data_IF_068848426973
#
_entry.id   IF_068848426973
#
_cell.length_a   1.000
_cell.length_b   1.000
_cell.length_c   1.000
_cell.angle_alpha   90.00
_cell.angle_beta   90.00
_cell.angle_gamma   90.00
#
_symmetry.space_group_name_H-M   'P 1'
#
loop_
_entity.id
_entity.type
_entity.pdbx_description
1 polymer ?
#
# COMPACT_ATOMS: atom_id res chain seq x y z
N UNK A 1 23.88 11.89 11.56
CA UNK A 1 22.66 11.76 10.60
C UNK A 1 21.78 10.47 11.46
N UNK A 2 20.16 10.65 11.50
CA UNK A 2 19.84 9.60 12.25
C UNK A 2 19.19 8.51 11.55
N UNK A 3 19.75 7.26 12.30
CA UNK A 3 19.93 6.09 12.36
C UNK A 3 18.03 5.33 12.24
N UNK A 4 17.39 6.31 11.56
CA UNK A 4 15.71 5.48 11.38
C UNK A 4 15.25 4.92 10.86
N UNK A 5 16.14 4.65 9.73
CA UNK A 5 15.53 4.05 8.07
C UNK A 5 16.33 2.58 7.93
N UNK A 6 17.35 2.65 8.88
CA UNK A 6 17.78 1.30 8.55
C UNK A 6 16.47 -0.28 8.99
N UNK A 7 15.43 -0.20 9.79
CA UNK A 7 14.66 -1.07 9.85
C UNK A 7 14.16 -1.48 8.84
N UNK A 8 13.67 -0.84 8.02
CA UNK A 8 13.24 -0.96 6.20
C UNK A 8 13.68 -2.22 5.52
N UNK A 9 15.02 -2.17 5.57
CA UNK A 9 15.65 -3.29 4.60
C UNK A 9 15.79 -4.76 5.34
N UNK A 10 15.80 -5.19 6.45
CA UNK A 10 15.61 -6.88 6.56
C UNK A 10 14.94 -7.51 5.81
N UNK A 11 15.48 -8.34 4.93
CA UNK A 11 14.98 -9.67 3.92
C UNK A 11 14.33 -10.16 4.32
N UNK A 12 12.60 -10.38 3.95
CA UNK A 12 11.14 -10.54 4.93
C UNK A 12 11.57 -11.94 4.50
N UNK A 13 10.72 -12.85 5.50
CA UNK A 13 10.39 -14.37 5.43
C UNK A 13 9.16 -14.52 5.05
N UNK A 14 8.48 -15.60 5.13
CA UNK A 14 7.37 -15.77 4.43
C UNK A 14 5.92 -15.21 5.44
N UNK A 15 6.41 -15.18 6.83
CA UNK A 15 5.14 -14.90 7.84
C UNK A 15 5.08 -13.06 7.32
N UNK A 16 5.66 -12.30 7.08
CA UNK A 16 5.77 -11.04 7.20
C UNK A 16 4.57 -10.10 6.04
N UNK A 17 4.02 -10.81 5.24
CA UNK A 17 3.02 -11.02 4.32
C UNK A 17 1.39 -10.67 5.55
N UNK A 18 1.44 -11.60 5.46
CA UNK A 18 -0.18 -11.98 6.57
C UNK A 18 -0.53 -10.82 7.88
N UNK A 19 1.09 -10.28 8.42
CA UNK A 19 1.78 -9.62 9.57
C UNK A 19 1.50 -7.83 9.02
N UNK A 20 1.58 -7.71 7.60
CA UNK A 20 1.22 -5.74 7.04
C UNK A 20 -0.16 -6.82 6.64
N UNK A 21 -0.88 -7.51 6.27
CA UNK A 21 -2.14 -7.69 6.00
C UNK A 21 -2.64 -7.20 6.76
N UNK A 22 -3.04 -7.91 8.21
CA UNK A 22 -3.81 -7.45 9.32
C UNK A 22 -2.93 -6.03 9.59
N UNK A 23 -1.98 -5.44 9.73
CA UNK A 23 -1.59 -3.90 9.67
C UNK A 23 -2.17 -3.01 8.74
N UNK A 24 -2.93 -3.14 7.43
CA UNK A 24 -3.26 -2.75 6.42
C UNK A 24 -5.06 -2.67 6.99
N UNK A 25 -5.34 -3.67 7.52
CA UNK A 25 -6.78 -3.78 8.15
C UNK A 25 -6.84 -3.08 9.54
N UNK A 26 -5.99 -2.23 10.17
CA UNK A 26 -6.08 -2.12 11.49
C UNK A 26 -7.24 -0.62 11.53
N UNK A 27 -7.52 -0.91 12.44
CA UNK A 27 -8.47 0.15 12.96
C UNK A 27 -7.71 1.74 13.16
N UNK A 28 -6.46 1.33 13.66
CA UNK A 28 -5.68 1.94 14.10
C UNK A 28 -4.99 2.82 12.65
N UNK A 29 -5.28 4.31 12.76
CA UNK A 29 -4.60 4.93 11.17
C UNK A 29 -3.03 4.87 11.12
N UNK A 30 -2.24 4.96 12.48
CA UNK A 30 -0.75 5.05 12.02
C UNK A 30 -0.31 3.62 11.99
N UNK A 31 -1.07 2.29 12.25
CA UNK A 31 -0.54 0.94 11.99
C UNK A 31 -0.59 1.00 10.77
N UNK A 32 -1.80 1.48 9.66
CA UNK A 32 -2.09 1.01 8.56
C UNK A 32 -1.06 2.23 7.67
N UNK A 33 -0.75 3.26 7.99
CA UNK A 33 -0.05 4.43 7.75
C UNK A 33 1.58 3.65 7.19
N UNK A 34 2.37 3.24 8.45
CA UNK A 34 3.28 2.30 8.68
C UNK A 34 3.53 1.15 7.94
N UNK A 35 2.30 0.21 7.94
CA UNK A 35 2.39 -0.72 6.57
C UNK A 35 2.11 -0.76 5.51
N UNK A 36 1.64 0.49 4.90
CA UNK A 36 1.39 1.14 3.74
C UNK A 36 2.94 1.66 3.18
N UNK A 37 3.76 2.18 4.28
CA UNK A 37 5.02 2.55 3.90
C UNK A 37 5.72 1.02 3.54
N UNK A 38 5.68 0.03 4.63
CA UNK A 38 6.43 -0.83 4.73
C UNK A 38 6.28 -2.06 2.95
N UNK A 39 5.47 -2.03 2.49
CA UNK A 39 4.70 -2.12 1.10
C UNK A 39 6.11 -1.30 -0.06
N UNK A 40 5.61 0.12 0.01
CA UNK A 40 6.42 0.75 -0.61
C UNK A 40 7.85 0.18 -0.73
N UNK A 41 8.25 0.31 0.18
CA UNK A 41 9.53 -0.35 0.39
C UNK A 41 9.84 -1.38 -0.03
N UNK A 42 9.05 -2.57 -0.09
CA UNK A 42 9.13 -3.79 -0.06
C UNK A 42 9.23 -4.06 -1.86
N UNK A 43 7.99 -2.97 -2.31
CA UNK A 43 8.18 -2.79 -3.48
C UNK A 43 9.22 -2.39 -4.63
N UNK A 44 9.80 -1.46 -3.72
CA UNK A 44 11.42 -0.69 -4.29
C UNK A 44 12.73 -1.75 -4.58
N UNK A 45 12.51 -2.66 -3.37
CA UNK A 45 13.33 -3.44 -3.89
C UNK A 45 13.06 -5.02 -4.52
N UNK A 46 12.20 -4.85 -5.41
CA UNK A 46 11.43 -5.58 -6.04
C UNK A 46 10.97 -7.24 -5.78
N UNK A 47 10.17 -7.01 -4.51
CA UNK A 47 9.57 -7.56 -3.69
C UNK A 47 8.13 -7.62 -4.50
N UNK A 48 7.26 -8.72 -4.77
CA UNK A 48 5.93 -9.16 -5.20
C UNK A 48 4.58 -8.20 -4.04
N UNK A 49 4.70 -7.29 -4.05
CA UNK A 49 3.33 -6.78 -3.36
C UNK A 49 1.83 -7.35 -3.80
N UNK A 50 1.53 -7.76 -4.99
CA UNK A 50 0.60 -7.75 -5.45
C UNK A 50 -0.56 -8.71 -4.49
N UNK A 51 -0.11 -9.72 -3.85
CA UNK A 51 -0.92 -9.97 -2.64
C UNK A 51 -1.93 -9.33 -1.45
N UNK A 52 -0.96 -7.99 -1.22
CA UNK A 52 -1.41 -6.82 -0.27
C UNK A 52 -2.00 -5.70 -1.47
N UNK A 53 -2.65 -5.53 -2.61
CA UNK A 53 -3.17 -4.58 -3.48
C UNK A 53 -4.40 -4.42 -3.22
N UNK A 54 -5.02 -5.34 -2.58
CA UNK A 54 -6.50 -5.10 -2.45
C UNK A 54 -6.65 -4.42 -0.73
N UNK A 55 -5.78 -4.78 0.18
CA UNK A 55 -5.70 -4.19 1.40
C UNK A 55 -4.91 -3.04 1.20
N UNK A 56 -4.34 -2.59 0.45
CA UNK A 56 -4.27 -1.15 -0.17
C UNK A 56 -4.90 0.06 -0.42
N UNK A 57 -5.50 -1.01 -1.17
CA UNK A 57 -6.84 0.11 -2.34
C UNK A 57 -8.02 0.53 -1.00
N UNK A 58 -7.96 -0.66 -0.35
CA UNK A 58 -9.17 -0.35 1.08
C UNK A 58 -8.47 0.71 2.06
N UNK A 59 -7.14 1.08 1.93
CA UNK A 59 -7.26 2.28 3.02
C UNK A 59 -7.05 3.49 2.02
N UNK A 60 -7.42 3.75 0.84
CA UNK A 60 -8.16 4.89 0.22
C UNK A 60 -8.68 5.74 0.51
N UNK A 61 -10.17 4.85 1.09
CA UNK A 61 -11.14 5.10 1.36
C UNK A 61 -11.13 6.14 2.92
N UNK A 62 -9.81 6.28 3.39
CA UNK A 62 -9.28 7.20 4.67
C UNK A 62 -9.75 8.54 4.57
N UNK A 63 -10.14 9.41 5.29
CA UNK A 63 -10.09 10.89 5.59
C UNK A 63 -8.86 11.50 5.58
N UNK A 64 -7.62 10.35 5.83
CA UNK A 64 -5.97 11.19 6.30
C UNK A 64 -5.45 11.34 4.70
N UNK A 65 -5.18 12.40 4.70
CA UNK A 65 -4.37 12.81 3.34
C UNK A 65 -3.42 12.74 3.06
N UNK A 66 -2.43 12.08 4.06
CA UNK A 66 -0.85 11.76 4.26
C UNK A 66 -1.23 10.08 3.97
N UNK A 67 -1.98 9.13 4.31
CA UNK A 67 -2.19 8.02 3.76
C UNK A 67 -2.97 7.78 2.35
N UNK A 68 -3.51 8.49 2.33
CA UNK A 68 -3.81 8.88 0.55
C UNK A 68 -3.06 8.71 -0.12
N UNK A 69 -2.42 10.14 0.39
CA UNK A 69 -0.88 9.97 -0.81
C UNK A 69 0.20 8.75 -0.77
N UNK A 70 0.29 8.01 -0.20
CA UNK A 70 1.09 6.96 0.33
C UNK A 70 0.74 5.56 -0.72
N UNK A 71 -1.31 5.46 -0.47
CA UNK A 71 -1.96 4.46 -1.30
C UNK A 71 -1.54 5.11 -2.83
N UNK A 72 -1.94 6.53 -3.11
CA UNK A 72 -1.44 7.21 -4.60
C UNK A 72 0.43 6.67 -5.44
N UNK A 73 1.46 6.98 -3.77
CA UNK A 73 2.33 6.59 -4.45
C UNK A 73 2.64 5.05 -4.55
N UNK A 74 1.79 4.46 -4.11
CA UNK A 74 1.87 2.64 -4.39
C UNK A 74 1.56 2.22 -5.44
N UNK A 75 0.08 3.04 -6.07
CA UNK A 75 -0.52 2.52 -7.29
C UNK A 75 0.77 3.25 -8.25
N UNK A 76 0.97 4.43 -8.11
CA UNK A 76 2.29 5.14 -9.19
C UNK A 76 3.26 4.20 -9.74
N UNK A 77 4.05 3.82 -8.37
CA UNK A 77 5.03 2.67 -8.14
C UNK A 77 4.64 1.01 -8.81
N UNK A 78 3.50 0.94 -8.61
CA UNK A 78 2.62 -0.65 -9.05
C UNK A 78 2.46 -0.31 -10.78
N UNK A 79 2.45 0.73 -11.09
CA UNK A 79 1.82 1.26 -12.56
C UNK A 79 3.32 1.21 -13.31
N UNK A 80 4.34 1.23 -12.80
CA UNK A 80 5.47 1.18 -13.82
C UNK A 80 5.86 -0.16 -13.92
N UNK A 81 5.69 -0.96 -12.42
CA UNK A 81 5.74 -2.43 -12.86
C UNK A 81 4.82 -3.29 -13.69
N UNK A 82 3.47 -3.02 -13.12
CA UNK A 82 2.38 -3.94 -13.38
C UNK A 82 1.30 -2.79 -14.05
N UNK A 83 1.37 -2.20 -15.13
CA UNK A 83 0.09 -1.08 -15.69
C UNK A 83 -0.98 -1.87 -15.72
N UNK A 84 -1.31 -2.58 -16.40
CA UNK A 84 -2.57 -3.11 -16.39
C UNK A 84 -3.35 -3.39 -14.97
N UNK A 85 -2.81 -3.68 -13.82
CA UNK A 85 -3.47 -3.55 -12.73
C UNK A 85 -3.40 -2.39 -12.01
N UNK A 86 -2.70 -1.34 -11.98
CA UNK A 86 -2.57 0.09 -11.84
C UNK A 86 -4.13 0.43 -12.67
N UNK A 87 -4.06 0.29 -13.94
CA UNK A 87 -5.49 0.88 -14.58
C UNK A 87 -7.11 0.39 -14.02
N UNK A 88 -6.42 -1.25 -13.47
CA UNK A 88 -7.87 -1.38 -12.73
C UNK A 88 -8.24 -0.88 -11.37
N UNK A 89 -7.19 -0.52 -10.48
CA UNK A 89 -7.23 -0.04 -9.64
C UNK A 89 -7.91 1.42 -9.81
N UNK A 90 -7.74 2.08 -10.69
CA UNK A 90 -8.77 3.61 -11.06
C UNK A 90 -9.86 3.20 -12.01
N UNK A 91 -9.73 2.02 -12.99
CA UNK A 91 -11.03 2.31 -13.09
C UNK A 91 -12.04 1.92 -12.00
N UNK A 92 -11.91 1.07 -11.06
CA UNK A 92 -12.46 0.51 -9.79
C UNK A 92 -12.66 1.73 -8.65
N UNK A 93 -11.61 2.77 -9.03
CA UNK A 93 -11.75 3.56 -8.03
C UNK A 93 -12.77 4.65 -8.15
N UNK A 94 -12.39 5.49 -9.80
CA UNK A 94 -13.63 5.72 -11.14
C UNK A 94 -14.93 5.26 -10.31
N UNK A 95 -14.93 3.78 -10.79
CA UNK A 95 -16.96 3.42 -10.47
C UNK A 95 -17.07 3.55 -9.25
N UNK A 96 -16.19 3.14 -8.02
CA UNK A 96 -16.60 3.29 -6.69
C UNK A 96 -17.49 5.14 -6.34
N UNK A 97 -16.45 5.74 -6.93
CA UNK A 97 -16.96 7.03 -6.08
C UNK A 97 -18.11 7.36 -7.13
N UNK A 98 -18.46 6.93 -8.30
CA UNK A 98 -19.81 7.08 -9.54
C UNK A 98 -20.74 6.10 -9.16
N UNK A 99 -20.31 5.29 -8.32
CA UNK A 99 -21.92 4.70 -7.62
C UNK A 99 -22.47 5.53 -6.14
N UNK A 100 -21.75 6.09 -6.01
CA UNK A 100 -21.89 6.68 -4.77
C UNK A 100 -22.73 8.26 -5.15
N UNK A 101 -22.96 8.23 -6.18
CA UNK A 101 -24.46 9.12 -6.46
C UNK A 101 -26.24 8.90 -6.30
#
# INVERSE_FOLDING_TARGET
>A
MSGHDSKYFSTRKNGEIPELKEALNSQYKDKRKDAVKKVIAAMTVGQDGSSLFTDVVNCMQTENLELKKLVFLYLINYAKSQPDLAILAVNTFVKEQQIGK
#
